data_IF_648431537776
#
_entry.id   IF_648431537776
#
_cell.length_a   1.000
_cell.length_b   1.000
_cell.length_c   1.000
_cell.angle_alpha   90.00
_cell.angle_beta   90.00
_cell.angle_gamma   90.00
#
_symmetry.space_group_name_H-M   'P 1'
#
loop_
_entity.id
_entity.type
_entity.pdbx_description
1 polymer ?
#
# COMPACT_ATOMS: atom_id res chain seq x y z
N UNK A 1 18.58 22.86 24.47
CA UNK A 1 17.67 23.49 23.18
C UNK A 1 17.90 22.47 21.97
N UNK A 2 16.85 21.29 22.45
CA UNK A 2 16.88 20.58 21.11
C UNK A 2 15.88 21.22 20.12
N UNK A 3 16.95 22.20 19.49
CA UNK A 3 16.41 22.57 18.05
C UNK A 3 15.34 21.66 17.23
N UNK A 4 13.85 21.44 17.63
CA UNK A 4 12.93 20.85 17.20
C UNK A 4 12.94 21.35 16.00
N UNK A 5 13.44 20.40 15.03
CA UNK A 5 13.02 20.86 13.52
C UNK A 5 11.71 20.97 13.38
N UNK A 6 11.02 22.48 13.18
CA UNK A 6 9.52 22.75 13.50
C UNK A 6 8.98 22.00 11.90
N UNK A 7 9.08 20.75 11.30
CA UNK A 7 8.03 20.76 9.90
C UNK A 7 7.04 21.40 10.15
N UNK A 8 6.54 22.12 9.39
CA UNK A 8 5.28 23.08 8.98
C UNK A 8 4.45 21.32 8.49
N UNK A 9 3.99 20.34 9.04
CA UNK A 9 3.35 19.51 8.61
C UNK A 9 1.85 19.46 8.40
N UNK A 10 1.46 20.01 7.45
CA UNK A 10 -0.17 20.01 6.78
C UNK A 10 -1.05 18.79 7.06
N UNK A 11 -0.04 18.15 7.36
CA UNK A 11 -0.53 16.48 7.85
C UNK A 11 0.18 15.81 8.90
N UNK A 12 -0.03 14.46 9.82
CA UNK A 12 0.73 13.61 10.35
C UNK A 12 1.08 12.65 9.22
N UNK A 13 2.93 12.31 9.63
CA UNK A 13 3.44 11.66 8.85
C UNK A 13 2.76 10.49 8.16
N UNK A 14 2.57 9.80 9.64
CA UNK A 14 1.67 8.26 8.79
C UNK A 14 0.48 8.69 7.82
N UNK A 15 -0.13 10.01 7.97
CA UNK A 15 -1.16 10.02 6.35
C UNK A 15 -1.05 10.15 5.28
N UNK A 16 0.36 10.84 5.06
CA UNK A 16 1.51 10.85 3.55
C UNK A 16 1.62 9.75 2.78
N UNK A 17 1.31 10.38 1.48
CA UNK A 17 1.81 10.00 0.59
C UNK A 17 3.26 9.40 0.14
N UNK A 18 3.53 8.13 -0.22
CA UNK A 18 4.87 8.42 -0.76
C UNK A 18 5.36 9.29 -1.26
N UNK A 19 4.89 10.13 -2.10
CA UNK A 19 5.36 11.43 -2.59
C UNK A 19 5.77 12.53 -2.20
N UNK A 20 4.66 12.57 -1.28
CA UNK A 20 4.41 13.71 -0.20
C UNK A 20 5.73 13.48 0.64
N UNK A 21 6.22 12.19 1.39
CA UNK A 21 7.22 12.03 2.06
C UNK A 21 8.49 12.11 1.34
N UNK A 22 8.39 11.74 0.19
CA UNK A 22 9.43 11.82 -0.79
C UNK A 22 10.14 13.64 -0.81
N UNK A 23 9.12 14.40 -1.28
CA UNK A 23 9.00 15.65 -1.16
C UNK A 23 9.87 16.23 0.30
N UNK A 24 9.22 15.65 1.40
CA UNK A 24 9.60 16.52 2.75
C UNK A 24 10.92 15.75 2.42
N UNK A 25 11.32 14.56 2.58
CA UNK A 25 13.01 13.97 2.58
C UNK A 25 13.67 15.49 1.64
N UNK A 26 13.37 15.54 1.06
CA UNK A 26 14.13 16.23 -0.03
C UNK A 26 14.10 17.89 0.40
N UNK A 27 13.31 18.19 0.67
CA UNK A 27 13.03 19.86 1.87
C UNK A 27 13.46 20.18 3.13
N UNK A 28 13.46 18.69 3.73
CA UNK A 28 13.33 19.07 5.42
C UNK A 28 14.63 18.04 5.93
N UNK A 29 14.48 16.64 5.13
CA UNK A 29 15.50 15.80 6.10
C UNK A 29 16.22 15.38 4.97
N UNK A 30 17.65 15.95 4.41
CA UNK A 30 18.76 15.29 3.95
C UNK A 30 19.41 14.05 4.35
N UNK A 31 19.17 14.03 5.48
CA UNK A 31 19.78 13.07 5.80
C UNK A 31 19.43 11.31 5.33
N UNK A 32 18.07 11.52 4.72
CA UNK A 32 17.83 9.93 4.29
C UNK A 32 18.15 10.39 3.09
N UNK A 33 19.18 9.46 2.35
CA UNK A 33 19.89 9.31 1.36
C UNK A 33 19.00 8.38 0.54
N UNK A 34 18.51 8.26 -0.63
CA UNK A 34 17.47 7.00 -1.39
C UNK A 34 16.41 7.00 -1.70
N UNK A 35 16.01 8.13 -1.08
CA UNK A 35 14.38 8.43 -0.82
C UNK A 35 13.54 8.17 -2.11
N UNK A 36 14.37 8.07 -2.98
CA UNK A 36 13.36 7.73 -4.28
C UNK A 36 13.22 6.74 -4.94
N UNK A 37 13.76 5.26 -4.07
CA UNK A 37 13.58 4.18 -4.32
C UNK A 37 12.91 3.35 -3.48
N UNK A 38 12.96 4.08 -1.88
CA UNK A 38 12.13 3.44 -0.65
C UNK A 38 10.33 3.78 -1.15
N UNK A 39 9.67 2.50 -0.39
CA UNK A 39 8.29 2.67 -0.12
C UNK A 39 7.96 3.17 1.00
N UNK A 40 6.37 3.37 1.31
CA UNK A 40 6.03 4.55 2.14
C UNK A 40 6.62 4.25 3.66
N UNK A 41 6.02 2.65 3.72
CA UNK A 41 6.68 2.44 4.82
C UNK A 41 7.82 2.51 5.54
N UNK A 42 9.08 2.55 4.50
CA UNK A 42 10.33 2.51 4.66
C UNK A 42 10.72 3.82 5.30
N UNK A 43 10.30 4.90 3.64
CA UNK A 43 10.58 6.55 4.02
C UNK A 43 9.65 7.02 5.58
N UNK A 44 8.34 5.83 6.53
CA UNK A 44 8.20 6.61 7.54
C UNK A 44 8.94 6.44 8.69
N UNK A 45 10.10 5.29 8.24
CA UNK A 45 11.02 4.21 9.43
C UNK A 45 11.96 5.59 9.48
N UNK A 46 12.50 5.96 8.23
CA UNK A 46 13.79 6.40 8.27
C UNK A 46 13.62 8.00 8.27
N UNK A 47 12.17 8.27 7.77
CA UNK A 47 12.04 10.13 8.37
C UNK A 47 11.98 10.24 10.24
N UNK A 48 11.17 9.27 11.01
CA UNK A 48 11.08 8.96 11.84
C UNK A 48 12.64 9.12 12.70
N UNK A 49 13.27 8.24 12.53
CA UNK A 49 14.48 7.99 12.71
C UNK A 49 15.45 9.09 12.85
N UNK A 50 15.50 10.01 11.13
CA UNK A 50 16.52 11.20 11.14
C UNK A 50 15.88 12.69 12.07
N UNK A 51 14.45 12.09 12.63
CA UNK A 51 13.90 13.25 13.57
C UNK A 51 13.98 13.03 14.71
N UNK A 52 14.98 12.15 15.47
CA UNK A 52 15.18 11.63 16.48
C UNK A 52 13.49 11.00 17.20
N UNK A 53 12.61 10.28 16.61
CA UNK A 53 11.70 10.45 17.24
C UNK A 53 11.83 8.95 17.58
N UNK A 54 11.70 8.27 18.62
CA UNK A 54 12.42 6.55 18.84
C UNK A 54 11.81 5.85 18.22
N UNK A 55 12.45 5.01 17.24
CA UNK A 55 11.73 3.98 16.36
C UNK A 55 10.57 2.77 16.85
N UNK A 56 9.75 3.59 17.41
CA UNK A 56 8.28 3.08 17.58
C UNK A 56 7.84 2.92 16.25
N UNK A 57 8.14 1.69 15.35
CA UNK A 57 7.56 0.44 14.61
C UNK A 57 6.45 1.12 13.37
N UNK A 58 7.93 1.04 12.17
CA UNK A 58 6.73 1.85 11.41
C UNK A 58 5.19 1.22 11.01
N UNK A 59 4.32 2.45 11.00
CA UNK A 59 2.57 1.97 11.23
C UNK A 59 2.53 0.95 11.11
N UNK A 60 2.25 0.02 11.84
CA UNK A 60 1.38 -1.24 12.44
C UNK A 60 0.83 -1.65 10.89
N UNK A 61 1.88 -2.10 10.23
CA UNK A 61 1.10 -2.62 8.91
C UNK A 61 -0.30 -3.65 8.94
N UNK A 62 -0.95 -3.00 8.63
CA UNK A 62 -2.76 -3.82 8.37
C UNK A 62 -2.30 -5.24 8.29
N UNK A 63 -2.72 -6.08 9.66
CA UNK A 63 -2.45 -7.54 9.50
C UNK A 63 -2.80 -8.19 8.36
N UNK A 64 -4.00 -7.46 7.56
CA UNK A 64 -4.45 -8.30 6.36
C UNK A 64 -3.73 -7.42 5.01
N UNK A 65 -2.89 -6.69 5.37
CA UNK A 65 -2.23 -6.18 3.69
C UNK A 65 -1.54 -7.65 2.99
N UNK A 66 -0.52 -8.43 3.59
CA UNK A 66 -0.35 -9.26 2.77
C UNK A 66 -1.33 -10.05 2.20
N UNK A 67 -2.65 -10.48 2.77
CA UNK A 67 -3.90 -10.92 2.47
C UNK A 67 -4.43 -10.62 1.28
N UNK A 68 -4.38 -8.99 1.27
CA UNK A 68 -5.38 -8.60 0.18
C UNK A 68 -4.50 -8.17 -0.80
N UNK A 69 -2.90 -8.10 -0.87
CA UNK A 69 -2.35 -8.68 -2.18
C UNK A 69 -1.75 -9.79 -2.84
N UNK A 70 -2.33 -10.81 -1.93
CA UNK A 70 -2.17 -12.10 -2.63
C UNK A 70 -3.85 -12.26 -3.02
N UNK A 71 -4.70 -11.96 -2.43
CA UNK A 71 -5.88 -11.67 -3.46
C UNK A 71 -6.24 -11.02 -4.28
N UNK A 72 -5.94 -9.81 -4.61
CA UNK A 72 -5.48 -9.17 -5.75
C UNK A 72 -4.58 -9.92 -6.83
N UNK A 73 -3.75 -10.50 -6.69
CA UNK A 73 -2.85 -11.38 -7.57
C UNK A 73 -3.75 -12.50 -8.13
N UNK A 74 -4.34 -13.36 -7.32
CA UNK A 74 -5.18 -14.07 -7.85
C UNK A 74 -6.57 -13.51 -8.04
N UNK A 75 -6.96 -12.46 -8.14
CA UNK A 75 -7.76 -11.60 -9.16
C UNK A 75 -7.70 -11.35 -10.53
N UNK A 76 -5.95 -11.05 -10.56
CA UNK A 76 -5.37 -10.71 -11.78
C UNK A 76 -5.31 -12.30 -12.48
N UNK A 77 -4.91 -13.16 -12.35
CA UNK A 77 -5.07 -14.19 -12.83
C UNK A 77 -6.50 -14.66 -13.19
N UNK A 78 -7.71 -14.66 -12.48
CA UNK A 78 -8.89 -15.18 -13.05
C UNK A 78 -9.31 -14.20 -14.05
N UNK A 79 -9.05 -12.89 -14.45
CA UNK A 79 -9.11 -11.92 -15.55
C UNK A 79 -8.02 -12.69 -16.73
N UNK A 80 -7.56 -12.95 -16.58
CA UNK A 80 -6.81 -13.49 -17.79
C UNK A 80 -7.36 -14.77 -18.44
N UNK A 81 -7.63 -15.80 -17.13
CA UNK A 81 -8.16 -17.17 -17.45
C UNK A 81 -9.67 -16.88 -18.32
N UNK A 82 -10.71 -15.90 -17.59
CA UNK A 82 -11.77 -15.16 -17.95
C UNK A 82 -11.53 -15.04 -19.66
N UNK A 83 -10.69 -14.11 -19.94
CA UNK A 83 -10.37 -13.85 -21.66
C UNK A 83 -10.23 -15.14 -22.68
N UNK A 84 -9.26 -15.91 -22.06
CA UNK A 84 -9.05 -16.93 -22.57
C UNK A 84 -9.74 -17.69 -22.38
N UNK A 85 -10.99 -17.97 -22.31
CA UNK A 85 -12.54 -18.78 -22.02
C UNK A 85 -12.44 -18.54 -23.21
N UNK A 86 -13.03 -19.71 -24.72
CA UNK A 86 -13.39 -19.23 -25.86
C UNK A 86 -13.97 -21.01 -26.35
N UNK A 87 -14.90 -20.69 -27.48
CA UNK A 87 -15.75 -22.09 -27.94
C UNK A 87 -17.26 -22.09 -27.23
N UNK A 88 -18.17 -23.29 -27.57
CA UNK A 88 -18.87 -23.57 -26.75
C UNK A 88 -18.89 -24.04 -25.61
N UNK A 89 -20.21 -23.67 -25.29
CA UNK A 89 -20.42 -23.46 -23.52
C UNK A 89 -19.58 -22.94 -22.52
N UNK A 90 -18.71 -22.40 -23.03
CA UNK A 90 -17.92 -20.78 -22.52
C UNK A 90 -18.90 -20.24 -21.64
N UNK A 91 -20.11 -19.86 -21.61
CA UNK A 91 -20.65 -18.60 -21.47
C UNK A 91 -20.85 -18.98 -19.74
N UNK A 92 -21.26 -20.58 -19.37
CA UNK A 92 -21.28 -20.88 -17.84
C UNK A 92 -19.62 -20.80 -17.10
N UNK A 93 -18.96 -20.53 -17.82
CA UNK A 93 -17.19 -20.83 -17.12
C UNK A 93 -17.08 -19.00 -17.14
N UNK A 94 -16.80 -18.58 -18.16
CA UNK A 94 -17.21 -17.40 -17.88
C UNK A 94 -17.81 -16.28 -16.80
N UNK A 95 -19.34 -17.07 -16.31
CA UNK A 95 -20.01 -16.56 -15.78
C UNK A 95 -19.34 -17.32 -14.01
N UNK A 96 -19.14 -18.25 -13.96
CA UNK A 96 -18.73 -18.99 -12.74
C UNK A 96 -17.01 -17.54 -12.30
N UNK A 97 -16.15 -17.62 -13.55
CA UNK A 97 -15.13 -16.24 -13.55
C UNK A 97 -15.32 -15.04 -12.58
N UNK A 98 -16.24 -14.81 -13.72
CA UNK A 98 -17.23 -13.39 -13.20
C UNK A 98 -17.46 -13.13 -11.54
N UNK A 99 -17.93 -14.66 -11.02
CA UNK A 99 -18.41 -14.64 -9.90
C UNK A 99 -17.83 -14.31 -8.76
N UNK A 100 -16.29 -15.76 -8.90
CA UNK A 100 -15.36 -15.82 -8.27
C UNK A 100 -14.80 -14.76 -8.15
N UNK A 101 -14.42 -13.81 -9.45
CA UNK A 101 -13.81 -12.34 -9.38
C UNK A 101 -14.18 -11.34 -8.31
N UNK A 102 -15.73 -11.19 -8.72
CA UNK A 102 -16.51 -10.35 -7.71
C UNK A 102 -16.54 -10.65 -6.16
N UNK A 103 -16.84 -11.83 -5.73
CA UNK A 103 -16.67 -12.25 -4.22
C UNK A 103 -15.06 -11.84 -3.59
N UNK A 104 -14.19 -11.99 -4.74
CA UNK A 104 -12.82 -11.37 -4.32
C UNK A 104 -12.05 -9.72 -4.17
N UNK A 105 -13.30 -9.50 -4.89
CA UNK A 105 -13.45 -7.42 -4.93
C UNK A 105 -13.97 -7.44 -3.61
N UNK A 106 -15.14 -8.22 -3.11
CA UNK A 106 -16.11 -7.81 -2.07
C UNK A 106 -15.02 -8.43 -0.81
N UNK A 107 -14.68 -9.53 -0.92
CA UNK A 107 -13.98 -9.49 0.38
C UNK A 107 -12.34 -8.55 0.67
N UNK A 108 -11.78 -8.30 -0.59
CA UNK A 108 -10.13 -7.15 -0.26
C UNK A 108 -11.02 -5.96 0.31
N UNK A 109 -12.17 -5.73 -0.45
CA UNK A 109 -12.82 -4.35 0.42
C UNK A 109 -13.70 -4.66 1.78
N UNK A 110 -13.66 -5.50 2.09
CA UNK A 110 -14.66 -5.55 3.83
C UNK A 110 -13.17 -5.51 4.21
N UNK A 111 -11.67 -6.44 4.20
CA UNK A 111 -10.59 -6.79 5.16
C UNK A 111 -9.84 -5.12 4.99
N UNK A 112 -10.27 -4.59 3.87
CA UNK A 112 -9.54 -3.32 3.53
C UNK A 112 -9.91 -1.95 4.10
N UNK A 113 -11.33 -2.10 5.31
CA UNK A 113 -12.24 -1.46 5.99
C UNK A 113 -12.18 -1.57 7.68
N UNK A 114 -11.59 -3.21 7.86
CA UNK A 114 -11.62 -3.81 8.59
C UNK A 114 -10.02 -3.68 9.07
N UNK A 115 -8.87 -3.06 8.26
CA UNK A 115 -7.46 -2.97 8.32
C UNK A 115 -7.15 -1.35 9.27
#
# INVERSE_FOLDING_TARGET
>A
MSEGMQLDLKKPLDKMTAKELRELVLKQVPQVTGASGLGKDELLVQIKEALGMGGEAGSKASPYKTKILSMKAKMRSLRAARTEVAGDGSRKQKELLRRQINKLKKRTRRLSRAS
#
